data_IF_745154588833
#
_entry.id   IF_745154588833
#
_cell.length_a   1.000
_cell.length_b   1.000
_cell.length_c   1.000
_cell.angle_alpha   90.00
_cell.angle_beta   90.00
_cell.angle_gamma   90.00
#
_symmetry.space_group_name_H-M   'P 1'
#
loop_
_entity.id
_entity.type
_entity.pdbx_description
1 polymer ?
#
# COMPACT_ATOMS: atom_id res chain seq x y z
N UNK A 1 3.62 2.33 12.54
CA UNK A 1 4.57 3.03 11.63
C UNK A 1 5.94 2.28 11.25
N UNK A 2 6.27 2.34 10.38
CA UNK A 2 7.72 1.48 10.05
C UNK A 2 7.76 0.05 9.57
N UNK A 3 6.42 -0.36 9.31
CA UNK A 3 5.82 -1.77 8.72
C UNK A 3 6.32 -1.73 6.79
N UNK A 4 6.50 -3.10 6.46
CA UNK A 4 6.53 -3.72 5.23
C UNK A 4 6.10 -4.42 4.85
N UNK A 5 6.25 -4.67 3.87
CA UNK A 5 5.39 -6.42 3.63
C UNK A 5 6.07 -7.62 3.68
N UNK A 6 7.54 -7.42 3.90
CA UNK A 6 8.40 -8.61 3.60
C UNK A 6 9.30 -8.07 4.91
N UNK A 7 9.47 -6.92 5.03
CA UNK A 7 10.70 -6.32 6.15
C UNK A 7 10.22 -4.84 6.98
N UNK A 8 10.55 -4.20 7.92
CA UNK A 8 10.01 -3.72 8.58
C UNK A 8 11.66 -2.30 8.41
N UNK A 9 10.98 -0.98 8.44
CA UNK A 9 12.24 -0.35 8.77
C UNK A 9 12.91 -0.73 9.84
N UNK A 10 14.13 -0.19 9.38
CA UNK A 10 15.55 -0.92 10.14
C UNK A 10 15.47 -2.29 10.72
N UNK A 11 14.98 -3.58 10.68
CA UNK A 11 14.75 -4.20 10.90
C UNK A 11 16.50 -4.87 11.64
N UNK A 12 17.27 -4.77 11.06
CA UNK A 12 18.70 -4.72 11.17
C UNK A 12 19.21 -4.77 12.52
N UNK A 13 18.70 -3.40 12.80
CA UNK A 13 19.16 -2.33 13.95
C UNK A 13 18.57 -2.77 14.93
N UNK A 14 16.84 -2.86 14.93
CA UNK A 14 16.11 -3.25 15.96
C UNK A 14 16.05 -4.60 16.27
N UNK A 15 16.74 -5.25 15.89
CA UNK A 15 15.92 -7.26 16.16
C UNK A 15 14.79 -7.25 16.25
N UNK A 16 14.11 -6.48 14.98
CA UNK A 16 12.45 -6.58 15.77
C UNK A 16 12.19 -7.17 14.18
N UNK A 17 12.29 -8.72 14.39
CA UNK A 17 11.79 -9.58 13.23
C UNK A 17 10.16 -10.00 13.78
N UNK A 18 9.37 -9.08 13.41
CA UNK A 18 8.08 -8.92 13.00
C UNK A 18 7.66 -9.33 11.16
N UNK A 19 7.86 -10.42 10.53
CA UNK A 19 7.41 -10.60 9.41
C UNK A 19 6.03 -10.43 9.37
N UNK A 20 5.28 -9.59 8.61
CA UNK A 20 3.63 -9.46 7.63
C UNK A 20 2.78 -9.32 8.55
N UNK A 21 2.98 -8.17 10.06
CA UNK A 21 2.35 -7.71 10.64
C UNK A 21 1.41 -7.19 9.75
N UNK A 22 0.87 -6.64 8.71
CA UNK A 22 -0.23 -6.17 7.71
C UNK A 22 -1.22 -7.69 7.69
N UNK A 23 -0.54 -8.61 7.18
CA UNK A 23 -1.66 -9.57 7.43
C UNK A 23 -2.34 -10.28 8.68
N UNK A 24 -1.47 -10.15 9.81
CA UNK A 24 -2.06 -10.12 11.20
C UNK A 24 -3.20 -8.78 11.29
N UNK A 25 -3.16 -7.88 10.97
CA UNK A 25 -3.84 -6.46 11.18
C UNK A 25 -5.17 -7.05 10.49
N UNK A 26 -5.77 -7.54 9.42
CA UNK A 26 -6.53 -7.78 8.88
C UNK A 26 -7.38 -8.92 10.39
N UNK A 27 -6.37 -9.70 10.82
CA UNK A 27 -7.19 -10.63 11.82
C UNK A 27 -7.16 -10.43 13.08
N UNK A 28 -6.37 -9.55 13.49
CA UNK A 28 -5.72 -9.05 15.09
C UNK A 28 -6.19 -8.09 14.58
N UNK A 29 -7.69 -7.09 15.68
CA UNK A 29 -7.49 -5.83 16.22
C UNK A 29 -6.67 -5.89 16.79
N UNK A 30 -4.99 -4.82 16.64
CA UNK A 30 -4.43 -4.12 17.91
C UNK A 30 -4.18 -5.03 19.38
N UNK A 31 -3.21 -5.59 19.39
CA UNK A 31 -2.31 -6.44 20.59
C UNK A 31 -3.30 -6.34 21.66
N UNK A 32 -3.92 -4.96 22.11
CA UNK A 32 -4.28 -4.73 23.44
C UNK A 32 -5.87 -5.18 23.81
N UNK A 33 -6.82 -5.38 22.53
CA UNK A 33 -8.38 -6.11 22.81
C UNK A 33 -8.20 -7.70 22.21
N UNK A 34 -7.83 -8.17 21.66
CA UNK A 34 -8.10 -9.69 21.18
C UNK A 34 -8.78 -9.32 20.10
N UNK A 35 -9.88 -8.03 19.72
CA UNK A 35 -10.93 -8.32 18.72
C UNK A 35 -10.30 -8.11 17.47
N UNK A 36 -10.74 -9.34 16.91
CA UNK A 36 -10.59 -9.14 15.27
C UNK A 36 -11.55 -8.54 14.70
N UNK A 37 -10.45 -7.95 13.38
CA UNK A 37 -10.92 -6.92 12.80
C UNK A 37 -12.14 -7.84 11.71
N UNK A 38 -13.43 -7.34 11.68
CA UNK A 38 -14.42 -8.31 10.67
C UNK A 38 -14.70 -7.79 9.80
N UNK A 39 -14.50 -7.56 8.63
CA UNK A 39 -14.79 -7.09 7.19
C UNK A 39 -16.68 -6.82 7.59
N UNK A 40 -17.12 -7.85 7.68
CA UNK A 40 -18.53 -7.90 7.37
C UNK A 40 -19.08 -6.67 8.99
N UNK A 41 -18.52 -6.48 9.69
CA UNK A 41 -19.49 -5.35 10.40
C UNK A 41 -19.85 -4.35 9.97
N UNK A 42 -19.20 -3.72 9.10
CA UNK A 42 -18.84 -2.70 8.34
C UNK A 42 -20.23 -2.39 7.63
N UNK A 43 -21.30 -1.75 7.49
CA UNK A 43 -22.58 -1.31 6.04
C UNK A 43 -21.93 -1.13 5.48
N UNK A 44 -20.74 -0.31 5.38
CA UNK A 44 -20.22 0.25 3.56
C UNK A 44 -19.31 -1.25 3.27
N UNK A 45 -19.48 -2.03 2.34
CA UNK A 45 -17.88 -2.24 1.63
C UNK A 45 -17.27 -1.20 0.37
N UNK A 46 -16.09 -1.51 0.77
CA UNK A 46 -15.26 -0.50 -0.20
C UNK A 46 -15.39 -1.24 -1.74
N UNK A 47 -15.74 -0.01 -2.81
CA UNK A 47 -15.37 -0.33 -3.81
C UNK A 47 -14.13 -0.29 -4.77
N UNK A 48 -13.54 -0.16 -4.13
CA UNK A 48 -11.43 -0.01 -4.55
C UNK A 48 -11.08 -0.20 -3.31
N UNK A 49 -9.59 -1.52 -3.42
CA UNK A 49 -8.63 -0.98 -2.16
C UNK A 49 -7.51 -0.43 -2.94
N UNK A 50 -7.00 0.66 -1.91
CA UNK A 50 -5.55 1.09 -2.64
C UNK A 50 -4.50 1.08 -1.45
N UNK A 51 -3.78 0.44 -1.72
CA UNK A 51 -2.43 -0.44 -1.12
C UNK A 51 -1.08 0.70 -1.36
N UNK A 52 -0.35 1.49 -0.34
CA UNK A 52 0.66 1.96 -0.58
C UNK A 52 1.48 1.32 0.68
N UNK A 53 2.20 0.46 0.28
CA UNK A 53 3.17 0.01 1.22
C UNK A 53 4.36 -0.23 -0.31
N UNK A 54 5.68 -0.68 0.88
CA UNK A 54 6.82 -1.01 0.20
C UNK A 54 7.88 -0.21 0.81
N UNK A 55 7.91 1.19 0.88
CA UNK A 55 8.69 1.84 1.22
C UNK A 55 9.80 1.15 2.52
N UNK A 56 9.22 1.10 3.85
CA UNK A 56 10.11 -0.01 4.73
C UNK A 56 10.33 -0.95 4.33
N UNK A 57 9.85 -1.82 3.41
CA UNK A 57 10.79 -3.16 2.69
C UNK A 57 11.51 -2.78 2.00
N UNK A 58 12.41 -1.59 1.72
CA UNK A 58 13.46 -1.11 0.71
C UNK A 58 14.06 0.37 1.65
N UNK A 59 13.74 0.35 3.17
CA UNK A 59 14.83 1.32 3.75
C UNK A 59 15.77 0.97 4.00
N UNK A 60 16.75 1.40 4.48
CA UNK A 60 18.44 1.71 5.15
C UNK A 60 19.17 1.26 3.94
N UNK A 61 18.60 1.11 2.66
CA UNK A 61 19.42 0.83 1.35
C UNK A 61 19.64 -0.21 0.77
N UNK A 62 18.65 -1.50 1.67
CA UNK A 62 18.12 -2.99 1.68
C UNK A 62 17.05 -3.06 0.68
N UNK A 63 17.05 -3.99 -0.16
CA UNK A 63 16.22 -5.21 -0.73
C UNK A 63 15.51 -6.13 -0.15
N UNK A 64 14.28 -6.42 -0.16
CA UNK A 64 13.55 -7.97 0.45
C UNK A 64 14.23 -8.65 -0.38
N UNK A 65 13.90 -9.77 -0.24
CA UNK A 65 14.18 -11.32 -0.94
C UNK A 65 12.43 -11.20 -1.67
N UNK A 66 12.69 -10.87 -3.29
CA UNK A 66 11.58 -11.03 -3.77
C UNK A 66 10.61 -12.26 -3.98
N UNK A 67 11.33 -12.99 -3.93
CA UNK A 67 10.12 -14.45 -3.41
C UNK A 67 9.04 -14.31 -2.08
N UNK A 68 9.81 -13.99 -1.27
CA UNK A 68 9.31 -13.60 0.17
C UNK A 68 8.35 -12.41 -0.28
N UNK A 69 8.45 -10.79 -0.73
CA UNK A 69 7.95 -10.16 -0.98
C UNK A 69 6.49 -10.28 -1.36
N UNK A 70 6.90 -11.11 -2.81
CA UNK A 70 5.42 -11.59 -4.10
C UNK A 70 5.12 -12.45 -2.88
N UNK A 71 4.89 -13.67 -1.92
CA UNK A 71 4.40 -14.44 -1.49
C UNK A 71 3.66 -13.52 -0.64
N UNK A 72 4.40 -12.89 0.21
CA UNK A 72 3.99 -11.87 1.25
C UNK A 72 2.84 -10.58 0.83
N UNK A 73 2.93 -10.12 -0.37
CA UNK A 73 2.02 -9.10 -0.73
C UNK A 73 1.14 -10.24 -1.49
N UNK A 74 0.79 -11.46 -2.13
CA UNK A 74 0.29 -12.41 -2.72
C UNK A 74 -1.28 -12.62 -1.50
N UNK A 75 -0.20 -12.85 -0.17
CA UNK A 75 -1.14 -13.15 0.65
C UNK A 75 -2.00 -12.15 1.08
N UNK A 76 -1.78 -11.19 1.22
CA UNK A 76 -2.37 -9.87 1.60
C UNK A 76 -3.41 -9.63 0.81
N UNK A 77 -3.29 -9.98 -0.69
CA UNK A 77 -4.16 -9.59 -1.82
C UNK A 77 -5.19 -10.47 -1.76
N UNK A 78 -4.67 -11.50 -1.90
CA UNK A 78 -5.91 -12.78 -1.26
C UNK A 78 -6.61 -12.90 0.01
N UNK A 79 -6.16 -12.04 0.86
CA UNK A 79 -7.21 -11.84 2.02
C UNK A 79 -8.12 -10.62 1.48
N UNK A 80 -7.54 -9.69 0.94
CA UNK A 80 -8.69 -8.67 0.61
C UNK A 80 -9.63 -9.18 -0.23
N UNK A 81 -9.63 -9.73 -1.37
CA UNK A 81 -10.34 -10.34 -2.12
C UNK A 81 -11.23 -11.78 -1.40
N UNK A 82 -10.98 -13.06 -0.70
CA UNK A 82 -11.58 -12.78 0.62
C UNK A 82 -12.59 -12.34 1.64
N UNK A 83 -11.84 -11.65 1.82
CA UNK A 83 -13.26 -10.39 3.14
C UNK A 83 -13.81 -9.75 1.89
N UNK A 84 -13.32 -8.61 0.80
CA UNK A 84 -14.61 -8.24 0.07
C UNK A 84 -15.20 -9.02 -1.03
N UNK A 85 -14.55 -9.29 -1.75
CA UNK A 85 -14.77 -9.99 -3.39
C UNK A 85 -13.62 -10.54 -4.29
N UNK A 86 -14.19 -11.58 -4.80
CA UNK A 86 -12.94 -11.98 -5.80
C UNK A 86 -12.53 -10.55 -7.03
N UNK A 87 -13.95 -9.75 -7.29
CA UNK A 87 -13.91 -9.27 -7.97
C UNK A 87 -13.30 -7.50 -7.90
N UNK A 88 -13.46 -6.95 -6.54
CA UNK A 88 -12.98 -6.18 -6.05
C UNK A 88 -11.62 -5.51 -6.46
N UNK A 89 -11.89 -4.10 -7.24
CA UNK A 89 -10.40 -3.45 -7.72
C UNK A 89 -9.28 -3.28 -6.62
N UNK A 90 -7.88 -3.56 -6.91
CA UNK A 90 -6.75 -3.39 -6.32
C UNK A 90 -5.81 -2.64 -6.65
N UNK A 91 -5.39 -1.16 -6.67
CA UNK A 91 -4.46 -0.33 -6.64
C UNK A 91 -3.34 -0.49 -6.18
N UNK A 92 -2.40 -0.80 -6.54
CA UNK A 92 -0.89 -0.97 -5.42
C UNK A 92 0.16 0.08 -5.86
N UNK A 93 -0.04 0.85 -5.05
CA UNK A 93 0.94 2.10 -5.10
C UNK A 93 2.07 2.32 -4.71
N UNK A 94 3.48 2.09 -5.95
CA UNK A 94 4.94 2.10 -5.38
C UNK A 94 5.51 3.41 -5.31
N UNK A 95 6.18 3.30 -4.03
CA UNK A 95 6.66 4.55 -3.23
C UNK A 95 7.55 5.20 -4.19
N UNK A 96 8.43 6.13 -4.41
CA UNK A 96 9.04 6.84 -5.41
C UNK A 96 10.51 6.57 -4.44
N UNK A 97 10.43 6.39 -2.99
CA UNK A 97 11.45 6.39 -1.86
C UNK A 97 12.63 5.11 -2.43
N UNK A 98 12.65 4.47 -3.40
CA UNK A 98 13.40 3.46 -4.12
C UNK A 98 12.86 3.16 -5.35
N UNK A 99 13.73 2.89 -6.54
CA UNK A 99 13.27 2.75 -7.71
C UNK A 99 12.92 1.37 -7.89
N UNK A 100 13.44 0.42 -7.20
CA UNK A 100 13.38 -1.17 -7.23
C UNK A 100 12.00 -1.19 -7.09
N UNK A 101 11.42 -0.60 -5.73
CA UNK A 101 9.98 -0.75 -5.39
C UNK A 101 9.07 -0.64 -6.39
N UNK A 102 9.13 -0.02 -7.32
CA UNK A 102 7.93 0.14 -8.72
C UNK A 102 8.25 -1.17 -9.39
N UNK A 103 9.33 -1.52 -9.63
CA UNK A 103 10.08 -3.25 -10.16
C UNK A 103 8.96 -4.30 -9.33
N UNK A 104 9.44 -3.87 -8.14
CA UNK A 104 9.05 -4.87 -7.97
C UNK A 104 6.92 -5.20 -7.63
N UNK A 105 6.85 -4.22 -6.98
CA UNK A 105 5.35 -3.85 -7.21
C UNK A 105 4.50 -4.09 -8.81
N UNK A 106 5.07 -3.92 -9.62
CA UNK A 106 4.92 -4.52 -11.06
C UNK A 106 4.66 -6.09 -11.17
N UNK A 107 5.87 -6.75 -10.70
CA UNK A 107 6.07 -8.34 -10.97
C UNK A 107 4.97 -8.74 -9.98
N UNK A 108 4.59 -8.19 -8.99
CA UNK A 108 3.76 -8.64 -8.14
C UNK A 108 2.71 -8.81 -8.39
N UNK A 109 1.77 -7.48 -9.04
CA UNK A 109 0.76 -7.81 -10.15
C UNK A 109 0.48 -8.69 -11.10
N UNK A 110 1.54 -8.84 -11.79
CA UNK A 110 1.87 -9.63 -13.37
C UNK A 110 2.04 -10.91 -12.34
N UNK A 111 2.93 -11.30 -11.64
CA UNK A 111 2.87 -12.67 -11.03
C UNK A 111 1.92 -13.50 -9.60
N UNK A 112 0.48 -12.10 -9.08
CA UNK A 112 -0.35 -12.85 -8.35
C UNK A 112 -0.99 -14.18 -8.35
N UNK A 113 -1.39 -13.90 -10.10
CA UNK A 113 -2.05 -14.48 -10.35
C UNK A 113 -4.20 -14.34 -10.11
N UNK A 114 -3.89 -13.39 -9.81
CA UNK A 114 -5.11 -12.37 -8.89
C UNK A 114 -5.80 -11.68 -9.89
N UNK A 115 -7.29 -11.34 -10.15
CA UNK A 115 -7.63 -10.58 -10.61
C UNK A 115 -8.42 -9.08 -10.47
N UNK A 116 -8.17 -8.01 -11.79
CA UNK A 116 -8.59 -6.99 -11.07
C UNK A 116 -7.39 -6.22 -9.84
N UNK A 117 -6.16 -6.61 -10.08
CA UNK A 117 -5.17 -5.73 -9.54
C UNK A 117 -4.10 -5.29 -10.28
N UNK A 118 -4.26 -3.99 -9.92
CA UNK A 118 -3.47 -2.74 -10.65
C UNK A 118 -2.20 -1.91 -9.94
N UNK A 119 -1.94 -1.50 -10.46
CA UNK A 119 -0.14 -1.01 -10.28
C UNK A 119 -0.24 0.91 -10.91
N UNK A 120 0.36 1.57 -9.88
CA UNK A 120 1.15 2.54 -10.52
C UNK A 120 2.59 2.73 -9.84
N UNK A 121 3.39 3.66 -10.48
CA UNK A 121 4.58 4.23 -9.83
C UNK A 121 4.70 5.58 -9.40
N UNK A 122 4.65 5.97 -8.19
CA UNK A 122 4.06 7.44 -7.55
C UNK A 122 5.48 8.10 -8.40
N UNK A 123 6.61 8.18 -9.18
CA UNK A 123 7.89 8.29 -9.63
C UNK A 123 8.18 9.72 -9.45
N UNK A 124 7.34 10.88 -9.90
CA UNK A 124 7.99 12.34 -10.18
C UNK A 124 7.13 13.18 -9.88
N UNK A 125 6.50 12.92 -8.75
CA UNK A 125 5.62 13.49 -8.29
C UNK A 125 4.81 14.18 -6.54
N UNK A 126 5.97 13.08 -5.74
CA UNK A 126 5.52 13.47 -4.45
C UNK A 126 7.12 13.13 -3.47
N UNK A 127 6.90 14.43 -2.88
CA UNK A 127 8.57 14.06 -1.62
C UNK A 127 9.35 14.98 -2.57
N UNK A 128 9.61 15.37 -3.28
CA UNK A 128 10.36 16.08 -3.97
C UNK A 128 11.10 18.11 -3.51
N UNK A 129 10.32 18.24 -2.50
CA UNK A 129 10.94 19.80 -1.96
C UNK A 129 10.22 20.02 -0.44
N UNK A 130 11.47 20.02 -0.07
CA UNK A 130 11.09 20.27 1.53
C UNK A 130 9.50 20.61 2.15
N UNK A 131 8.91 21.86 1.59
CA UNK A 131 7.65 22.44 1.16
C UNK A 131 6.88 21.25 1.48
N UNK A 132 6.59 19.43 1.19
CA UNK A 132 5.78 18.99 0.98
C UNK A 132 6.00 18.13 1.71
N UNK A 133 6.78 17.90 2.85
CA UNK A 133 7.34 17.19 4.07
C UNK A 133 7.00 17.55 5.54
N UNK A 134 6.28 16.58 6.21
CA UNK A 134 6.25 17.12 7.48
C UNK A 134 7.16 16.10 8.32
N UNK A 135 6.69 15.58 9.40
CA UNK A 135 7.52 15.07 10.70
C UNK A 135 8.09 13.93 9.31
N UNK A 136 9.09 13.03 10.44
CA UNK A 136 9.83 12.34 10.08
C UNK A 136 9.81 11.60 7.98
N UNK A 137 10.42 12.43 7.51
CA UNK A 137 9.96 12.34 6.07
C UNK A 137 8.47 12.20 5.36
N UNK A 138 7.67 12.29 6.52
CA UNK A 138 6.16 11.91 5.68
C UNK A 138 5.50 13.16 4.92
N UNK A 139 4.42 12.88 3.91
CA UNK A 139 4.23 14.26 3.65
C UNK A 139 3.46 14.86 4.30
N UNK A 140 3.45 16.00 4.34
CA UNK A 140 2.19 16.71 4.76
C UNK A 140 0.89 17.03 3.95
N UNK A 141 -0.06 18.00 3.95
CA UNK A 141 -0.73 18.09 3.37
C UNK A 141 -0.78 18.21 2.31
N UNK A 142 0.12 19.39 1.74
CA UNK A 142 0.97 19.32 -0.26
C UNK A 142 1.28 18.38 -0.45
N UNK A 143 2.38 17.44 0.18
CA UNK A 143 2.60 16.41 -0.23
C UNK A 143 1.67 15.39 -0.26
N UNK A 144 0.31 15.58 0.70
CA UNK A 144 -0.43 14.37 0.39
C UNK A 144 -1.83 14.50 -0.29
N UNK A 145 -1.98 16.13 -1.16
CA UNK A 145 -2.58 16.56 -2.24
C UNK A 145 -2.04 16.05 -3.76
N UNK A 146 -0.47 15.90 -3.83
CA UNK A 146 0.21 15.23 -4.75
C UNK A 146 -0.19 14.29 -4.62
N UNK A 147 0.29 13.19 -3.31
CA UNK A 147 0.04 11.65 -4.07
C UNK A 147 -1.88 11.44 -4.52
N UNK A 148 -2.42 11.97 -4.32
CA UNK A 148 -4.13 11.95 -4.41
C UNK A 148 -4.14 12.22 -6.00
N UNK A 149 -3.55 13.67 -6.45
CA UNK A 149 -3.65 13.73 -7.50
C UNK A 149 -2.87 13.25 -8.58
N UNK A 150 -2.17 12.52 -8.22
CA UNK A 150 -1.36 11.33 -9.12
C UNK A 150 -2.60 9.91 -9.17
N UNK A 151 -3.29 9.38 -8.20
CA UNK A 151 -4.03 8.33 -7.40
C UNK A 151 -5.52 8.64 -8.61
N UNK A 152 -6.10 9.60 -8.05
CA UNK A 152 -7.55 9.90 -8.32
C UNK A 152 -7.63 9.75 -9.88
N UNK A 153 -7.31 10.14 -10.97
CA UNK A 153 -7.18 9.53 -12.41
C UNK A 153 -7.37 7.98 -12.33
N UNK A 154 -6.12 7.23 -11.88
CA UNK A 154 -6.30 5.25 -12.01
C UNK A 154 -7.54 5.08 -11.10
N UNK A 155 -8.18 5.47 -10.03
CA UNK A 155 -9.40 5.18 -9.53
C UNK A 155 -9.92 5.16 -10.93
N UNK A 156 -10.50 6.39 -10.80
CA UNK A 156 -11.44 6.94 -12.01
C UNK A 156 -11.42 6.24 -13.27
N UNK A 157 -11.10 5.69 -13.51
CA UNK A 157 -10.35 4.88 -14.87
C UNK A 157 -10.62 3.27 -14.15
N UNK A 158 -10.23 3.07 -12.80
CA UNK A 158 -10.96 1.08 -12.76
C UNK A 158 -11.51 1.13 -12.51
N UNK A 159 -12.02 2.41 -11.82
CA UNK A 159 -14.09 2.56 -11.34
C UNK A 159 -15.19 3.09 -12.19
N UNK A 160 -14.79 4.04 -13.06
CA UNK A 160 -15.59 4.32 -13.61
C UNK A 160 -16.12 5.66 -13.18
N UNK A 161 -15.50 6.27 -12.10
CA UNK A 161 -16.18 7.32 -11.45
C UNK A 161 -15.96 8.90 -11.83
N UNK A 162 -16.43 9.40 -12.25
CA UNK A 162 -16.35 10.96 -12.92
C UNK A 162 -15.53 11.33 -12.08
N UNK A 163 -14.40 11.94 -12.65
CA UNK A 163 -13.71 13.16 -11.67
C UNK A 163 -13.87 14.89 -11.68
N UNK A 164 -14.11 15.19 -10.59
CA UNK A 164 -14.86 16.54 -10.47
C UNK A 164 -13.49 17.46 -10.53
N UNK A 165 -14.14 18.15 -11.63
CA UNK A 165 -13.53 19.29 -12.42
C UNK A 165 -12.88 20.28 -11.19
N UNK A 166 -13.06 20.20 -9.93
CA UNK A 166 -12.54 21.07 -8.82
C UNK A 166 -12.69 20.12 -7.95
N UNK A 167 -11.17 19.98 -7.22
CA UNK A 167 -10.87 19.63 -5.84
C UNK A 167 -11.30 20.31 -4.88
N UNK A 168 -11.12 19.64 -4.08
CA UNK A 168 -12.01 20.34 -2.87
C UNK A 168 -11.48 21.24 -2.13
N UNK A 169 -12.61 22.55 -2.28
CA UNK A 169 -11.68 23.71 -1.58
C UNK A 169 -11.79 23.56 -0.11
#
# INVERSE_FOLDING_TARGET
>A
SGQGISRNYDDYRSGYHMPVRYLNTFDEAQETENVKWDPSSVDTRPDIVVIYLCTNDFSTGRQPNFKSFLSNYKALLSRIKANYSEDIPVLCLASKANPDCATYIKRVCEECGLKNVYWTAMTEMVHNEDSELGASWHPNYKGHKKVASCVIPYISTITGWEMLEKPYR
#
